data_IF_289824633536
#
_entry.id   IF_289824633536
#
_cell.length_a   1.000
_cell.length_b   1.000
_cell.length_c   1.000
_cell.angle_alpha   90.00
_cell.angle_beta   90.00
_cell.angle_gamma   90.00
#
_symmetry.space_group_name_H-M   'P 1'
#
loop_
_entity.id
_entity.type
_entity.pdbx_description
1 polymer ?
#
# COMPACT_ATOMS: atom_id res chain seq x y z
N UNK A 1 5.35 -7.87 0.20
CA UNK A 1 4.29 -7.13 -0.73
C UNK A 1 3.82 -7.55 -1.79
N UNK A 2 4.99 -7.80 -3.05
CA UNK A 2 4.44 -8.61 -3.96
C UNK A 2 3.53 -9.61 -4.12
N UNK A 3 4.07 -10.80 -3.23
CA UNK A 3 3.33 -12.02 -3.06
C UNK A 3 2.23 -12.19 -2.57
N UNK A 4 1.67 -11.14 -2.08
CA UNK A 4 0.19 -10.79 -1.25
C UNK A 4 -0.84 -10.36 -2.44
N UNK A 5 -0.62 -10.71 -3.61
CA UNK A 5 -1.34 -10.02 -5.12
C UNK A 5 -2.19 -8.81 -4.26
N UNK A 6 -1.78 -7.84 -3.50
CA UNK A 6 -3.05 -6.98 -3.02
C UNK A 6 -3.64 -6.26 -4.12
N UNK A 7 -4.93 -5.98 -4.43
CA UNK A 7 -5.50 -4.78 -5.08
C UNK A 7 -4.45 -3.15 -5.06
N UNK A 8 -4.67 -2.51 -6.19
CA UNK A 8 -4.56 -1.33 -6.10
C UNK A 8 -4.97 -0.26 -4.95
N UNK A 9 -4.26 0.66 -4.86
CA UNK A 9 -4.69 1.45 -3.62
C UNK A 9 -5.42 2.62 -3.96
N UNK A 10 -6.14 4.07 -3.74
CA UNK A 10 -6.84 4.86 -3.90
C UNK A 10 -6.10 5.64 -5.23
N UNK A 11 -4.88 5.31 -5.29
CA UNK A 11 -3.77 6.15 -6.39
C UNK A 11 -4.38 5.18 -7.89
N UNK A 12 -5.21 3.78 -7.38
CA UNK A 12 -5.18 3.02 -8.64
C UNK A 12 -3.98 2.59 -9.23
N UNK A 13 -2.28 2.83 -8.04
CA UNK A 13 -1.01 2.29 -9.11
C UNK A 13 -1.01 0.30 -8.91
N UNK A 14 -0.93 -0.42 -9.60
CA UNK A 14 -1.05 -1.94 -9.75
C UNK A 14 0.81 -2.02 -9.50
N UNK A 15 0.76 -3.16 -8.67
CA UNK A 15 2.11 -3.65 -8.34
C UNK A 15 3.18 -3.47 -9.52
N UNK A 16 2.30 -4.32 -10.92
CA UNK A 16 3.26 -4.31 -12.05
C UNK A 16 3.32 -2.93 -12.90
N UNK A 17 2.98 -2.28 -12.25
CA UNK A 17 3.06 -0.79 -12.82
C UNK A 17 4.04 0.37 -11.88
N UNK A 18 3.78 0.17 -10.59
CA UNK A 18 5.01 0.45 -9.93
C UNK A 18 6.12 -0.10 -10.02
N UNK A 19 6.33 -1.48 -10.59
CA UNK A 19 8.10 -2.29 -10.39
C UNK A 19 8.18 -1.71 -12.08
N UNK A 20 7.66 -1.36 -13.16
CA UNK A 20 8.26 -0.54 -14.16
C UNK A 20 9.00 0.49 -14.02
N UNK A 21 9.33 1.47 -12.69
CA UNK A 21 9.97 2.37 -12.23
C UNK A 21 10.36 2.17 -10.75
N UNK A 22 11.20 0.89 -10.72
CA UNK A 22 10.78 0.30 -8.75
C UNK A 22 12.01 1.12 -8.17
N UNK A 23 13.48 1.23 -8.67
CA UNK A 23 14.67 1.85 -8.39
C UNK A 23 13.70 3.71 -7.64
N UNK A 24 13.27 4.22 -8.81
CA UNK A 24 13.29 5.78 -8.82
C UNK A 24 11.58 5.62 -7.33
N UNK A 25 10.50 4.92 -7.74
CA UNK A 25 10.07 4.58 -6.74
C UNK A 25 10.10 4.19 -5.34
N UNK A 26 11.04 2.85 -4.81
CA UNK A 26 11.67 2.95 -4.06
C UNK A 26 12.47 4.21 -3.05
N UNK A 27 12.91 4.35 -4.08
CA UNK A 27 14.10 5.74 -3.29
C UNK A 27 13.14 6.72 -2.92
N UNK A 28 12.00 7.20 -3.50
CA UNK A 28 10.97 8.60 -3.44
C UNK A 28 10.60 7.91 -1.82
N UNK A 29 10.24 6.49 -1.57
CA UNK A 29 9.52 6.12 -0.16
C UNK A 29 10.39 5.74 0.74
N UNK A 30 11.81 5.63 0.51
CA UNK A 30 13.22 5.53 1.34
C UNK A 30 13.43 7.17 1.99
N UNK A 31 13.56 7.86 0.93
CA UNK A 31 13.91 8.79 1.44
C UNK A 31 13.00 10.03 1.67
N UNK A 32 11.53 9.88 2.07
CA UNK A 32 10.46 10.56 2.74
C UNK A 32 10.35 10.06 4.01
N UNK A 33 10.39 8.48 3.96
CA UNK A 33 10.25 7.65 5.14
C UNK A 33 12.06 8.50 6.33
N UNK A 34 12.53 8.08 5.45
CA UNK A 34 14.26 8.65 6.73
C UNK A 34 14.46 10.22 7.05
N UNK A 35 13.65 11.24 5.98
CA UNK A 35 13.10 12.72 6.63
C UNK A 35 12.54 13.06 7.17
N UNK A 36 11.44 12.20 7.56
CA UNK A 36 10.29 12.24 8.11
C UNK A 36 9.10 13.02 7.36
N UNK A 37 9.14 13.00 6.49
CA UNK A 37 8.11 13.61 5.25
C UNK A 37 7.56 12.46 4.80
N UNK A 38 7.70 11.80 5.13
CA UNK A 38 6.59 10.16 4.43
C UNK A 38 5.00 10.63 5.49
N UNK A 39 4.23 11.60 4.29
CA UNK A 39 2.86 11.53 4.79
C UNK A 39 1.54 10.66 3.81
N UNK A 40 1.35 9.33 4.31
CA UNK A 40 0.55 8.26 3.63
C UNK A 40 -0.76 8.77 3.07
N UNK A 41 -1.49 8.94 1.77
CA UNK A 41 -2.58 9.13 1.25
C UNK A 41 -3.96 8.47 2.20
N UNK A 42 -4.57 8.56 1.84
CA UNK A 42 -5.97 8.04 2.41
C UNK A 42 -6.11 6.32 1.78
N UNK A 43 -6.29 5.56 2.67
CA UNK A 43 -6.63 3.83 2.47
C UNK A 43 -8.21 4.21 1.72
N UNK A 44 -8.07 3.24 0.30
CA UNK A 44 -8.82 3.13 -0.54
C UNK A 44 -10.08 1.94 -0.08
N UNK A 45 -10.95 2.69 0.54
CA UNK A 45 -12.51 1.60 1.08
C UNK A 45 -13.11 0.70 -0.18
N UNK A 46 -13.32 -0.51 0.46
CA UNK A 46 -14.43 -1.71 -0.37
C UNK A 46 -15.26 -2.02 0.68
N UNK A 47 -16.59 -2.08 0.20
CA UNK A 47 -17.15 -3.27 0.61
C UNK A 47 -16.88 -4.39 0.22
N UNK A 48 -16.92 -5.85 1.04
CA UNK A 48 -17.16 -7.17 0.47
C UNK A 48 -18.18 -8.00 1.59
N UNK A 49 -18.93 -8.77 1.08
CA UNK A 49 -19.52 -9.31 1.53
C UNK A 49 -19.08 -10.52 2.68
N UNK A 50 -19.96 -10.47 3.48
CA UNK A 50 -19.30 -11.94 4.93
C UNK A 50 -20.53 -12.83 4.59
N UNK A 51 -19.94 -14.02 5.57
CA UNK A 51 -20.81 -15.29 5.03
C UNK A 51 -21.76 -15.40 5.84
N UNK A 52 -22.07 -14.56 6.86
CA UNK A 52 -22.90 -14.63 8.21
C UNK A 52 -24.08 -13.46 7.44
N UNK A 53 -24.18 -12.70 6.40
CA UNK A 53 -24.63 -11.82 6.19
C UNK A 53 -24.17 -10.13 6.05
N UNK A 54 -24.30 -9.32 5.75
CA UNK A 54 -23.90 -7.64 5.41
C UNK A 54 -22.78 -7.73 5.39
N UNK A 55 -21.88 -6.54 5.18
CA UNK A 55 -20.23 -6.03 4.90
C UNK A 55 -19.53 -6.13 5.76
N UNK A 56 -18.12 -6.34 5.31
CA UNK A 56 -16.95 -5.84 5.61
C UNK A 56 -16.35 -4.70 5.20
N UNK A 57 -15.91 -3.93 5.64
CA UNK A 57 -15.28 -2.72 5.02
C UNK A 57 -13.71 -3.26 5.40
N UNK A 58 -12.89 -2.99 3.68
CA UNK A 58 -11.61 -3.27 3.58
C UNK A 58 -11.00 -2.04 3.49
N UNK A 59 -9.89 -1.59 4.38
CA UNK A 59 -9.09 -0.41 3.83
C UNK A 59 -7.93 -1.09 2.94
N UNK A 60 -7.60 -0.79 1.61
CA UNK A 60 -6.70 -1.10 1.11
C UNK A 60 -5.74 0.45 0.80
N UNK A 61 -4.53 0.55 1.17
CA UNK A 61 -3.29 1.18 1.14
C UNK A 61 -2.55 1.25 -0.30
N UNK A 62 -2.23 2.50 -0.46
CA UNK A 62 -1.18 1.70 -1.80
C UNK A 62 0.09 1.10 -1.79
N UNK A 63 0.32 0.96 -3.19
CA UNK A 63 1.72 -0.20 -3.32
C UNK A 63 2.65 -0.05 -2.63
N UNK A 64 2.64 1.73 -2.58
CA UNK A 64 4.00 2.44 -1.41
C UNK A 64 4.00 2.45 0.18
N UNK A 65 2.39 2.76 0.91
CA UNK A 65 2.16 2.52 2.23
C UNK A 65 2.60 1.21 2.28
N UNK A 66 1.83 -0.16 1.82
CA UNK A 66 2.33 -1.11 2.00
C UNK A 66 3.29 -1.60 1.98
N UNK A 67 4.73 -1.39 1.47
CA UNK A 67 6.01 -1.39 1.65
C UNK A 67 6.22 -0.56 2.38
N UNK A 68 6.29 1.12 2.82
CA UNK A 68 6.86 1.56 4.20
C UNK A 68 5.86 0.83 5.10
N UNK A 69 4.85 0.34 5.57
CA UNK A 69 4.51 -0.54 6.97
C UNK A 69 4.85 -1.62 6.89
N UNK A 70 5.73 -2.46 5.49
CA UNK A 70 6.08 -3.97 5.59
C UNK A 70 7.42 -3.30 6.00
N UNK A 71 7.72 -2.40 6.26
CA UNK A 71 9.72 -1.80 6.48
C UNK A 71 9.28 -1.41 7.92
N UNK A 72 8.21 -0.87 8.01
CA UNK A 72 8.17 -0.78 9.93
C UNK A 72 8.00 -1.93 10.49
N UNK A 73 6.86 -3.00 9.91
CA UNK A 73 6.48 -3.88 10.99
C UNK A 73 7.91 -5.20 10.62
N UNK A 74 9.18 -4.90 9.80
CA UNK A 74 10.10 -5.83 10.33
C UNK A 74 10.59 -5.39 10.75
N UNK A 75 10.78 -3.69 11.29
CA UNK A 75 12.10 -3.32 11.99
C UNK A 75 11.68 -2.97 13.52
N UNK A 76 10.69 -2.95 13.72
CA UNK A 76 9.60 -2.71 15.40
C UNK A 76 9.13 -4.10 15.42
#
# INVERSE_FOLDING_TARGET
VKANQGAAGVDAESIEVFEQDLKNNLYKIWNRMSSGTYFPPPVRTVAIPKKDGGERRLGIPTVADRIAQTVVKLYL
#
